data_IF_327629785380
#
_entry.id   IF_327629785380
#
_cell.length_a   1.000
_cell.length_b   1.000
_cell.length_c   1.000
_cell.angle_alpha   90.00
_cell.angle_beta   90.00
_cell.angle_gamma   90.00
#
_symmetry.space_group_name_H-M   'P 1'
#
loop_
_entity.id
_entity.type
_entity.pdbx_description
1 polymer ?
#
# COMPACT_ATOMS: atom_id res chain seq x y z
N UNK A 1 3.38 5.20 -5.71
CA UNK A 1 4.05 3.64 -5.85
C UNK A 1 3.69 2.79 -4.71
N UNK A 2 3.24 2.07 -4.92
CA UNK A 2 3.10 1.13 -3.76
C UNK A 2 4.47 0.06 -3.45
N UNK A 3 5.85 0.44 -3.87
CA UNK A 3 7.35 -0.26 -3.47
C UNK A 3 7.39 -0.80 -5.20
N UNK A 4 8.26 -1.55 -5.20
CA UNK A 4 8.92 -2.24 -6.56
C UNK A 4 9.07 -1.40 -7.27
N UNK A 5 9.52 -0.25 -7.10
CA UNK A 5 9.69 0.90 -7.96
C UNK A 5 10.40 0.60 -9.18
N UNK A 6 11.72 -0.49 -8.93
CA UNK A 6 13.11 -1.24 -10.39
C UNK A 6 13.72 -2.24 -9.60
N UNK A 7 12.45 -2.96 -10.78
CA UNK A 7 13.23 -4.76 -10.72
C UNK A 7 14.27 -4.60 -11.62
N UNK A 8 15.26 -5.57 -11.05
CA UNK A 8 14.99 -6.62 -10.34
C UNK A 8 15.60 -6.22 -9.02
N UNK A 9 16.87 -5.47 -8.65
CA UNK A 9 17.76 -5.36 -7.63
C UNK A 9 17.71 -3.63 -7.04
N UNK A 10 16.68 -3.26 -7.55
CA UNK A 10 16.51 -1.61 -7.04
C UNK A 10 17.55 -0.98 -7.90
N UNK A 11 17.94 0.49 -7.82
CA UNK A 11 18.59 1.19 -8.24
C UNK A 11 20.13 1.10 -7.86
N UNK A 12 21.35 1.27 -8.16
CA UNK A 12 22.99 0.67 -7.78
C UNK A 12 23.62 1.97 -7.11
N UNK A 13 23.16 3.53 -7.50
CA UNK A 13 23.29 4.92 -6.86
C UNK A 13 22.41 5.78 -7.32
N UNK A 14 22.73 7.05 -7.00
CA UNK A 14 21.86 8.21 -7.59
C UNK A 14 22.14 8.55 -8.90
N UNK A 15 22.47 7.91 -9.57
CA UNK A 15 22.85 8.20 -11.37
C UNK A 15 22.88 6.70 -12.09
N UNK A 16 22.07 5.68 -10.97
CA UNK A 16 22.15 4.79 -12.28
C UNK A 16 20.71 4.48 -13.43
N UNK A 17 21.03 4.51 -14.68
CA UNK A 17 20.07 4.85 -15.83
C UNK A 17 18.73 4.03 -15.60
N UNK A 18 18.82 3.29 -14.70
CA UNK A 18 17.34 2.22 -14.63
C UNK A 18 16.33 3.51 -13.83
N UNK A 19 16.97 4.64 -13.26
CA UNK A 19 15.59 6.12 -12.97
C UNK A 19 14.73 6.33 -14.05
N UNK A 20 16.18 6.72 -14.73
CA UNK A 20 15.46 7.12 -16.59
C UNK A 20 14.64 6.62 -17.09
N UNK A 21 15.14 5.23 -17.54
CA UNK A 21 14.79 4.33 -18.20
C UNK A 21 13.30 3.85 -17.45
N UNK A 22 13.16 3.00 -16.60
CA UNK A 22 12.02 2.85 -15.88
C UNK A 22 10.66 3.70 -15.14
N UNK A 23 11.21 5.00 -14.86
CA UNK A 23 10.59 5.96 -14.38
C UNK A 23 10.50 6.78 -15.43
N UNK A 24 11.62 7.92 -15.41
CA UNK A 24 11.17 9.28 -15.85
C UNK A 24 11.00 9.38 -17.31
N UNK A 25 11.41 8.49 -18.53
CA UNK A 25 11.25 8.45 -19.48
C UNK A 25 9.58 7.92 -19.88
N UNK A 26 9.16 6.85 -19.02
CA UNK A 26 8.35 6.20 -19.04
C UNK A 26 6.68 7.48 -18.44
N UNK A 27 6.68 7.48 -17.64
CA UNK A 27 6.05 8.75 -17.07
C UNK A 27 5.97 10.49 -17.83
N UNK A 28 6.15 10.75 -18.95
CA UNK A 28 6.56 12.04 -19.60
C UNK A 28 5.12 12.76 -19.48
N UNK A 29 3.82 11.90 -20.14
CA UNK A 29 2.52 13.10 -20.31
C UNK A 29 2.73 14.12 -19.45
N UNK A 30 2.06 15.40 -19.96
CA UNK A 30 2.12 16.36 -18.99
C UNK A 30 0.88 16.43 -17.84
N UNK A 31 -0.25 15.66 -18.65
CA UNK A 31 -1.44 15.37 -17.41
C UNK A 31 -0.88 14.49 -15.95
N UNK A 32 0.48 14.01 -15.76
CA UNK A 32 1.02 12.98 -14.51
C UNK A 32 1.75 14.22 -13.59
N UNK A 33 2.24 15.74 -14.24
CA UNK A 33 2.46 16.46 -13.74
C UNK A 33 1.84 17.75 -12.87
N UNK A 34 1.23 16.79 -11.66
CA UNK A 34 0.10 17.53 -10.66
C UNK A 34 0.79 17.38 -9.42
N UNK A 35 0.67 18.78 -9.17
CA UNK A 35 1.24 18.91 -7.31
C UNK A 35 0.03 18.42 -6.85
N UNK A 36 0.33 17.87 -5.34
CA UNK A 36 -0.83 17.34 -4.49
C UNK A 36 -1.02 18.15 -3.70
N UNK A 37 -2.10 18.82 -2.98
CA UNK A 37 -1.73 19.79 -1.48
C UNK A 37 -3.54 19.63 -1.28
N UNK A 38 -3.45 18.58 -0.21
CA UNK A 38 -4.93 18.90 0.83
C UNK A 38 -4.80 18.58 1.83
N UNK A 39 -5.67 19.42 2.36
CA UNK A 39 -5.91 19.09 4.07
C UNK A 39 -7.11 17.95 4.34
N UNK A 40 -7.33 17.35 2.85
CA UNK A 40 -8.89 16.97 2.78
C UNK A 40 -7.94 15.40 3.69
N UNK A 41 -6.95 15.01 3.26
CA UNK A 41 -6.63 13.50 3.61
C UNK A 41 -4.96 13.64 4.12
N UNK A 42 -4.71 12.56 4.83
CA UNK A 42 -3.40 12.52 5.29
C UNK A 42 -2.83 11.21 4.65
N UNK A 43 -1.72 10.80 3.90
CA UNK A 43 -1.04 10.00 3.34
C UNK A 43 0.39 9.59 3.40
N UNK A 44 0.25 8.76 4.19
CA UNK A 44 1.25 8.64 5.49
C UNK A 44 1.98 6.84 4.74
N UNK A 45 3.27 6.97 4.34
CA UNK A 45 4.23 6.36 3.35
C UNK A 45 5.43 5.74 4.64
N UNK A 46 5.10 3.96 4.62
CA UNK A 46 5.76 3.44 5.66
C UNK A 46 6.79 2.50 4.81
N UNK A 47 7.94 2.18 5.53
CA UNK A 47 8.72 1.28 4.79
C UNK A 47 8.26 -0.10 5.80
N UNK A 48 8.42 -0.76 4.85
CA UNK A 48 7.23 -2.42 5.40
C UNK A 48 8.69 -3.35 5.56
N UNK A 49 9.34 -3.03 4.81
CA UNK A 49 10.85 -4.35 4.49
C UNK A 49 10.89 -4.33 5.73
N UNK A 50 11.59 -3.79 6.90
CA UNK A 50 11.70 -4.20 8.10
C UNK A 50 11.27 -4.97 8.93
N UNK A 51 10.09 -4.54 8.53
CA UNK A 51 9.07 -5.74 9.60
C UNK A 51 9.38 -6.87 8.91
N UNK A 52 9.39 -7.62 7.76
CA UNK A 52 9.16 -9.01 7.46
C UNK A 52 11.14 -9.72 7.98
N UNK A 53 10.60 -10.76 8.64
CA UNK A 53 11.77 -11.38 9.29
C UNK A 53 12.27 -12.09 8.40
N UNK A 54 11.24 -12.81 7.56
CA UNK A 54 12.06 -14.06 6.18
C UNK A 54 13.81 -13.29 5.91
N UNK A 55 13.08 -11.47 5.33
CA UNK A 55 13.95 -11.03 4.79
C UNK A 55 15.85 -10.76 5.42
N UNK A 56 15.51 -11.03 6.98
CA UNK A 56 16.55 -11.25 7.82
C UNK A 56 17.43 -12.56 8.23
N UNK A 57 16.28 -13.58 8.60
CA UNK A 57 16.87 -15.10 8.13
C UNK A 57 16.58 -15.71 7.31
N UNK A 58 16.03 -15.85 6.23
CA UNK A 58 16.26 -16.42 5.06
C UNK A 58 15.51 -15.35 3.98
N UNK A 59 16.93 -14.78 3.49
CA UNK A 59 16.99 -14.05 2.28
C UNK A 59 16.29 -15.16 0.66
N UNK A 60 17.12 -16.55 0.78
CA UNK A 60 16.64 -16.85 -0.47
C UNK A 60 18.21 -16.25 -1.20
N UNK A 61 17.77 -16.57 -2.51
CA UNK A 61 18.97 -15.64 -3.77
C UNK A 61 18.43 -14.13 -3.62
N UNK A 62 17.73 -13.72 -2.89
CA UNK A 62 17.54 -11.93 -2.65
C UNK A 62 18.99 -11.20 -1.60
N UNK A 63 19.55 -10.56 -2.17
CA UNK A 63 20.37 -9.38 -1.71
C UNK A 63 19.80 -7.92 -1.04
N UNK A 64 19.82 -7.83 0.04
CA UNK A 64 19.00 -6.87 0.74
C UNK A 64 20.21 -5.46 1.81
N UNK A 65 20.14 -4.56 1.20
CA UNK A 65 21.07 -3.47 1.42
C UNK A 65 20.98 -2.74 3.02
N UNK A 66 20.95 -3.32 4.28
CA UNK A 66 20.74 -2.95 5.42
C UNK A 66 21.74 -1.54 6.12
N UNK A 67 22.34 -0.90 5.17
CA UNK A 67 23.17 -0.40 5.63
C UNK A 67 22.95 0.68 6.43
N UNK A 68 21.76 1.27 6.28
CA UNK A 68 20.66 2.35 6.56
C UNK A 68 20.05 1.73 7.84
N UNK A 69 20.15 0.56 8.26
CA UNK A 69 19.46 0.32 9.32
C UNK A 69 20.34 -0.23 10.69
N UNK A 70 20.85 0.52 11.38
CA UNK A 70 21.84 -0.01 12.06
C UNK A 70 21.34 -1.27 13.32
N UNK A 71 19.91 -0.51 13.68
CA UNK A 71 19.32 -1.63 14.79
C UNK A 71 17.90 -1.94 14.29
N UNK A 72 17.80 -3.00 13.67
CA UNK A 72 16.19 -2.86 13.01
C UNK A 72 14.89 -2.90 14.15
N UNK A 73 15.47 -3.63 15.56
CA UNK A 73 14.38 -3.37 16.68
C UNK A 73 14.05 -1.84 16.66
N UNK A 74 15.28 -0.69 16.85
CA UNK A 74 14.82 0.62 17.03
C UNK A 74 14.49 0.74 15.88
N UNK A 75 14.52 0.48 14.39
CA UNK A 75 14.26 1.15 13.56
C UNK A 75 12.63 1.33 13.36
N UNK A 76 12.06 -0.21 13.25
CA UNK A 76 10.87 -0.47 13.66
C UNK A 76 9.56 0.10 15.03
N UNK A 77 10.86 -0.12 16.09
CA UNK A 77 10.03 1.11 17.22
C UNK A 77 10.24 2.60 16.86
N UNK A 78 10.81 3.20 16.39
CA UNK A 78 10.80 4.74 15.87
C UNK A 78 9.72 4.90 14.91
N UNK A 79 9.73 3.90 13.97
CA UNK A 79 8.58 4.22 12.93
C UNK A 79 7.24 3.43 13.12
N UNK A 80 7.13 3.20 13.98
CA UNK A 80 5.48 3.04 14.91
C UNK A 80 5.02 3.86 16.09
N UNK A 81 6.42 4.23 16.91
CA UNK A 81 6.15 5.70 17.57
C UNK A 81 5.78 6.61 16.01
N UNK A 82 6.75 7.02 15.45
CA UNK A 82 6.25 7.83 14.64
C UNK A 82 4.86 7.71 13.53
N UNK A 83 4.78 6.95 13.33
CA UNK A 83 3.12 6.75 12.52
C UNK A 83 1.85 6.99 13.71
N UNK A 84 2.13 6.42 14.96
CA UNK A 84 1.22 6.41 16.23
C UNK A 84 0.82 7.98 16.31
N UNK A 85 1.86 8.47 16.35
CA UNK A 85 1.87 10.10 16.50
C UNK A 85 1.30 11.04 15.55
N UNK A 86 1.50 10.89 14.17
CA UNK A 86 0.78 11.78 13.32
C UNK A 86 -0.51 11.34 13.31
N UNK A 87 -1.06 9.97 13.02
CA UNK A 87 -2.06 9.12 13.00
C UNK A 87 -2.70 10.38 14.68
N UNK A 88 -2.73 10.09 15.65
CA UNK A 88 -3.05 10.96 16.69
C UNK A 88 -3.07 12.42 16.14
N UNK A 89 -2.12 12.84 16.10
CA UNK A 89 -2.04 14.29 15.52
C UNK A 89 -2.98 14.90 14.40
N UNK A 90 -3.37 13.92 13.89
CA UNK A 90 -3.77 13.93 12.35
C UNK A 90 -5.32 14.60 12.41
N UNK A 91 -5.42 16.12 12.01
CA UNK A 91 -7.45 16.34 11.59
C UNK A 91 -8.00 15.92 10.10
N UNK A 92 -6.99 15.30 9.19
CA UNK A 92 -7.54 14.78 8.78
C UNK A 92 -9.03 14.32 8.20
N UNK A 93 -10.01 14.73 7.45
CA UNK A 93 -10.89 13.82 7.20
C UNK A 93 -10.90 12.19 6.75
N UNK A 94 -9.30 12.23 6.07
CA UNK A 94 -9.27 10.70 5.50
C UNK A 94 -8.12 10.47 6.14
N UNK A 95 -7.58 8.92 6.31
CA UNK A 95 -6.57 8.89 6.93
C UNK A 95 -6.02 7.26 6.68
N UNK A 96 -4.84 7.73 5.49
CA UNK A 96 -4.44 6.59 4.16
C UNK A 96 -2.78 6.12 4.66
N UNK A 97 -2.75 4.70 4.65
CA UNK A 97 -1.55 4.32 5.01
C UNK A 97 -1.14 3.85 3.90
N UNK A 98 0.59 3.62 3.09
CA UNK A 98 0.84 3.32 2.20
C UNK A 98 2.09 2.62 2.75
N UNK A 99 2.09 1.33 2.23
CA UNK A 99 3.27 0.39 2.61
C UNK A 99 3.20 -0.51 1.25
N UNK A 100 4.43 -0.95 1.45
CA UNK A 100 4.89 -2.40 -0.09
C UNK A 100 4.21 -3.49 0.53
N UNK A 101 3.95 -4.24 1.42
CA UNK A 101 3.52 -5.79 1.52
C UNK A 101 2.20 -5.58 2.04
N UNK A 102 1.38 -6.53 1.93
CA UNK A 102 -0.09 -6.75 2.43
C UNK A 102 -0.37 -6.99 4.12
N UNK A 103 -1.15 -5.98 5.03
CA UNK A 103 -1.16 -6.67 6.11
C UNK A 103 -2.49 -7.55 5.55
N UNK A 104 -3.47 -7.87 4.75
CA UNK A 104 -4.37 -8.81 3.85
C UNK A 104 -4.55 -8.69 2.67
N UNK A 105 -3.93 -9.92 2.38
CA UNK A 105 -3.75 -10.69 1.27
C UNK A 105 -4.30 -12.05 0.77
N UNK A 106 -5.08 -11.98 -0.35
CA UNK A 106 -5.25 -13.48 -0.97
C UNK A 106 -4.39 -14.04 -1.89
N UNK A 107 -3.23 -13.15 -2.75
CA UNK A 107 -2.35 -12.85 -3.67
C UNK A 107 -1.26 -14.05 -2.79
N UNK A 108 -0.23 -13.97 -3.51
CA UNK A 108 0.85 -15.43 -3.85
C UNK A 108 1.68 -14.90 -2.24
N UNK A 109 1.53 -14.12 -1.86
CA UNK A 109 2.48 -13.53 -0.55
C UNK A 109 1.55 -13.52 0.72
N UNK A 110 0.53 -13.23 0.37
CA UNK A 110 -0.97 -13.34 1.57
C UNK A 110 -0.82 -11.94 2.92
N UNK A 111 -1.30 -12.64 3.55
CA UNK A 111 -0.81 -11.90 4.65
C UNK A 111 0.02 -11.66 6.00
N UNK A 112 1.19 -10.82 5.81
CA UNK A 112 2.59 -10.55 6.40
C UNK A 112 1.64 -10.36 8.01
N UNK A 113 2.54 -11.52 8.73
CA UNK A 113 2.03 -11.36 9.83
C UNK A 113 2.61 -10.80 10.85
N UNK A 114 3.71 -9.67 10.90
CA UNK A 114 4.77 -9.21 11.37
C UNK A 114 4.26 -7.99 11.21
N UNK A 115 2.89 -7.34 10.10
CA UNK A 115 2.56 -6.67 10.37
C UNK A 115 1.01 -6.07 11.05
N UNK A 116 0.60 -7.26 10.92
CA UNK A 116 -0.86 -8.15 11.29
C UNK A 116 -0.44 -7.38 13.12
N UNK A 117 0.41 -7.86 13.26
CA UNK A 117 0.72 -7.93 14.89
C UNK A 117 1.34 -6.43 15.67
N UNK A 118 2.02 -6.15 14.30
CA UNK A 118 2.33 -4.72 15.02
C UNK A 118 2.00 -3.61 14.75
N UNK A 119 1.37 -3.62 13.39
CA UNK A 119 0.61 -2.27 12.62
C UNK A 119 -0.50 -2.03 12.85
N UNK A 120 -0.87 -2.89 12.59
CA UNK A 120 -2.45 -2.91 12.86
C UNK A 120 -3.06 -2.56 13.32
N UNK A 121 -2.61 -2.91 15.13
CA UNK A 121 -3.57 -2.39 16.27
C UNK A 121 -3.19 -0.88 16.19
N UNK A 122 -2.52 -0.43 15.78
CA UNK A 122 -2.06 1.21 15.61
C UNK A 122 -2.73 1.78 14.51
N UNK A 123 -3.06 1.04 13.36
CA UNK A 123 -3.75 1.83 12.70
C UNK A 123 -5.25 1.33 12.71
N UNK A 124 -6.15 0.37 13.59
CA UNK A 124 -7.28 0.79 14.14
C UNK A 124 -7.26 1.14 15.08
N UNK A 125 -6.56 1.48 16.06
CA UNK A 125 -6.53 2.48 16.93
C UNK A 125 -6.86 3.92 16.69
N UNK A 126 -6.41 4.36 15.99
CA UNK A 126 -6.39 5.94 15.13
C UNK A 126 -7.31 5.82 14.17
N UNK A 127 -8.19 4.90 13.74
CA UNK A 127 -9.15 5.07 12.68
C UNK A 127 -8.89 5.44 11.01
N UNK A 128 -8.24 4.55 11.03
CA UNK A 128 -7.45 4.58 9.49
C UNK A 128 -8.45 4.22 8.84
N UNK A 129 -8.62 4.74 7.30
CA UNK A 129 -9.47 4.59 6.73
C UNK A 129 -8.99 3.39 5.46
N UNK A 130 -8.17 3.88 5.04
CA UNK A 130 -7.38 3.10 4.09
C UNK A 130 -5.96 2.63 4.37
N UNK A 131 -5.74 1.36 4.27
CA UNK A 131 -4.54 0.88 4.09
C UNK A 131 -3.99 0.04 2.18
N UNK A 132 -2.91 0.70 1.82
CA UNK A 132 -2.76 0.21 0.54
C UNK A 132 -1.55 -0.35 -0.06
N UNK A 133 -1.06 -1.05 -0.61
CA UNK A 133 -0.05 -1.66 -0.27
C UNK A 133 0.33 -2.37 -2.48
N UNK A 134 1.13 -2.54 -2.57
CA UNK A 134 1.77 -3.59 -3.95
C UNK A 134 1.97 -5.08 -3.01
N UNK A 135 3.26 -5.23 -3.96
CA UNK A 135 3.73 -6.56 -3.60
C UNK A 135 3.45 -7.99 -3.94
N UNK A 136 2.03 -8.06 -3.81
CA UNK A 136 1.36 -8.71 -4.71
C UNK A 136 1.09 -8.30 -5.69
N UNK A 137 1.21 -9.37 -6.73
CA UNK A 137 1.22 -8.63 -8.37
C UNK A 137 -0.03 -8.98 -8.86
N UNK A 138 -1.10 -8.53 -8.08
CA UNK A 138 -2.59 -8.41 -8.28
C UNK A 138 -2.95 -7.19 -8.32
N UNK A 139 -4.27 -6.92 -8.31
CA UNK A 139 -5.36 -5.83 -7.59
C UNK A 139 -6.22 -6.53 -6.33
N UNK A 140 -6.45 -5.89 -5.65
CA UNK A 140 -7.22 -6.62 -4.38
C UNK A 140 -8.32 -5.36 -3.55
N UNK A 141 -9.12 -5.38 -3.28
CA UNK A 141 -10.25 -5.09 -2.27
C UNK A 141 -10.49 -6.21 -1.06
N UNK A 142 -9.85 -5.56 -0.30
CA UNK A 142 -10.33 -7.00 1.34
C UNK A 142 -10.91 -5.68 2.28
N UNK A 143 -12.41 -5.69 2.85
CA UNK A 143 -12.79 -5.51 3.81
C UNK A 143 -12.32 -6.29 5.15
N UNK A 144 -11.75 -5.38 6.37
CA UNK A 144 -11.80 -6.26 7.57
C UNK A 144 -12.94 -6.96 8.07
N UNK A 145 -13.16 -7.32 8.80
CA UNK A 145 -14.63 -8.32 9.37
C UNK A 145 -14.27 -7.36 10.83
N UNK A 146 -13.51 -6.66 11.44
CA UNK A 146 -13.20 -6.96 12.94
C UNK A 146 -13.23 -5.14 13.33
N UNK A 147 -12.84 -4.32 11.95
CA UNK A 147 -12.52 -2.97 12.09
C UNK A 147 -12.81 -2.32 10.43
N UNK A 148 -13.06 -0.65 10.42
CA UNK A 148 -13.79 -0.24 9.15
C UNK A 148 -12.91 0.14 8.42
N UNK A 149 -11.34 -0.11 8.56
CA UNK A 149 -10.14 -0.32 7.72
C UNK A 149 -10.63 -1.30 6.08
N UNK A 150 -10.27 -0.44 4.96
CA UNK A 150 -10.43 -1.40 3.77
C UNK A 150 -8.90 -1.45 3.24
N UNK A 151 -8.45 -2.30 3.04
CA UNK A 151 -7.03 -3.34 2.08
C UNK A 151 -7.21 -3.39 0.91
N UNK A 152 -6.43 -2.43 0.77
CA UNK A 152 -6.32 -2.16 -1.09
C UNK A 152 -5.00 -2.22 -2.33
N UNK A 153 -4.71 -3.36 -2.70
CA UNK A 153 -3.82 -4.27 -2.97
C UNK A 153 -3.45 -3.06 -4.68
N UNK A 154 -2.95 -2.82 -4.83
CA UNK A 154 -2.52 -2.23 -6.38
C UNK A 154 -1.24 -2.37 -6.81
N UNK A 155 -0.60 -3.63 -6.60
CA UNK A 155 0.85 -4.42 -7.05
C UNK A 155 0.84 -5.10 -8.70
N UNK A 156 -0.29 -5.07 -9.53
CA UNK A 156 -0.25 -5.10 -10.99
C UNK A 156 0.22 -3.81 -12.00
N UNK A 157 1.18 -3.22 -12.01
CA UNK A 157 1.19 -2.28 -12.49
C UNK A 157 2.07 -2.68 -13.51
N UNK A 158 3.16 -3.46 -13.55
CA UNK A 158 3.90 -4.18 -14.75
C UNK A 158 4.03 -5.36 -14.67
N UNK A 159 4.28 -6.58 -13.42
CA UNK A 159 4.34 -7.82 -13.38
C UNK A 159 2.74 -8.27 -12.89
N UNK A 160 2.13 -9.02 -13.67
CA UNK A 160 0.49 -9.79 -12.78
C UNK A 160 0.84 -11.39 -12.57
N UNK A 161 0.49 -11.96 -11.70
CA UNK A 161 0.63 -13.22 -11.36
C UNK A 161 -0.84 -14.01 -11.81
N UNK A 162 -0.76 -14.22 -12.74
CA UNK A 162 -2.14 -14.76 -13.95
C UNK A 162 -2.29 -16.34 -13.33
N UNK A 163 -3.19 -16.67 -12.38
CA UNK A 163 -3.43 -18.11 -11.79
C UNK A 163 -2.72 -18.60 -10.36
N UNK A 164 -1.87 -17.49 -9.94
CA UNK A 164 -1.25 -17.76 -9.15
C UNK A 164 -1.90 -17.16 -7.33
N UNK A 165 -2.88 -17.95 -7.09
CA UNK A 165 -3.59 -17.59 -6.13
C UNK A 165 -3.45 -18.59 -4.84
N UNK A 166 -2.61 -17.69 -3.61
CA UNK A 166 -2.60 -18.21 -2.44
C UNK A 166 -3.79 -18.29 -2.13
N UNK A 167 -5.03 -19.55 -2.35
CA UNK A 167 -6.15 -19.28 -1.72
C UNK A 167 -7.13 -19.33 -0.22
N UNK A 168 -6.13 -19.05 0.46
CA UNK A 168 -5.59 -18.38 1.84
C UNK A 168 -6.69 -17.44 2.55
N UNK A 169 -8.05 -17.56 3.69
CA UNK A 169 -8.13 -16.31 4.08
C UNK A 169 -8.80 -15.71 2.97
N UNK A 170 -10.42 -15.91 2.55
CA UNK A 170 -10.91 -15.00 1.85
C UNK A 170 -11.82 -14.25 2.35
N UNK A 171 -11.77 -14.33 3.39
CA UNK A 171 -13.02 -13.10 4.58
C UNK A 171 -12.69 -11.82 4.45
N UNK A 172 -13.91 -11.40 4.19
CA UNK A 172 -13.69 -10.09 4.01
C UNK A 172 -13.58 -9.63 2.24
N UNK A 173 -12.92 -10.72 1.53
CA UNK A 173 -12.42 -10.19 0.02
C UNK A 173 -13.83 -9.58 -0.75
N UNK A 174 -13.23 -8.34 -1.59
CA UNK A 174 -14.83 -8.14 -1.96
C UNK A 174 -14.17 -7.91 -3.50
N UNK A 175 -12.97 -8.11 -3.97
CA UNK A 175 -12.32 -8.15 -5.70
C UNK A 175 -11.20 -8.50 -5.28
N UNK A 176 -10.68 -9.49 -6.51
CA UNK A 176 -9.76 -10.11 -6.58
C UNK A 176 -9.42 -9.74 -8.32
N UNK A 177 -7.80 -9.19 -8.63
CA UNK A 177 -8.07 -9.37 -10.34
C UNK A 177 -6.56 -9.67 -10.39
N UNK A 178 -5.92 -11.12 -10.99
CA UNK A 178 -4.70 -11.35 -11.65
C UNK A 178 -4.19 -10.47 -12.77
N UNK A 179 -4.54 -10.03 -13.32
CA UNK A 179 -3.82 -9.26 -15.11
C UNK A 179 -3.46 -7.56 -14.19
N UNK A 180 -2.92 -7.35 -15.34
CA UNK A 180 -2.66 -5.93 -15.13
C UNK A 180 -3.11 -4.98 -15.08
N UNK A 181 -2.84 -3.71 -14.58
CA UNK A 181 -3.83 -2.73 -13.82
C UNK A 181 -3.33 -1.77 -12.82
N UNK A 182 -4.60 -0.78 -12.33
CA UNK A 182 -3.98 0.70 -11.65
C UNK A 182 -5.35 0.70 -10.49
N UNK A 183 -5.33 1.07 -10.08
CA UNK A 183 -6.20 1.97 -8.79
C UNK A 183 -6.21 3.15 -9.34
N UNK A 184 -7.53 3.74 -9.02
CA UNK A 184 -7.68 5.24 -8.73
C UNK A 184 -8.55 5.38 -7.23
N UNK A 185 -8.08 6.75 -6.55
CA UNK A 185 -9.25 6.93 -5.97
C UNK A 185 -9.20 8.35 -5.85
N UNK A 186 -11.07 8.82 -6.23
CA UNK A 186 -10.82 10.32 -5.63
C UNK A 186 -11.97 10.37 -4.33
N UNK A 187 -11.48 11.76 -3.47
CA UNK A 187 -11.62 11.85 -2.00
C UNK A 187 -12.95 13.50 -2.20
N UNK A 188 -14.07 13.46 -1.27
CA UNK A 188 -14.26 14.53 -1.16
C UNK A 188 -14.59 14.65 0.87
N UNK A 189 -14.96 15.63 1.15
CA UNK A 189 -15.15 15.92 2.11
C UNK A 189 -16.38 14.71 3.11
N UNK A 190 -17.22 13.75 2.01
CA UNK A 190 -17.95 13.02 2.68
C UNK A 190 -18.06 11.56 1.75
N UNK A 191 -17.14 11.54 0.84
CA UNK A 191 -17.10 10.26 0.16
C UNK A 191 -15.60 9.95 -0.22
N UNK A 192 -15.31 8.72 -0.68
CA UNK A 192 -14.33 8.50 -0.90
C UNK A 192 -14.78 6.91 -2.21
N UNK A 193 -14.20 7.32 -3.24
CA UNK A 193 -14.67 6.88 -4.82
C UNK A 193 -13.46 5.76 -5.34
N UNK A 194 -13.50 4.36 -4.84
CA UNK A 194 -12.14 3.65 -5.63
C UNK A 194 -12.81 2.87 -6.80
N UNK A 195 -11.87 2.79 -7.71
CA UNK A 195 -12.03 2.20 -9.27
C UNK A 195 -11.13 1.45 -9.15
N UNK A 196 -11.21 0.10 -9.90
CA UNK A 196 -9.59 -0.43 -10.34
C UNK A 196 -10.19 -0.71 -11.82
N UNK A 197 -8.92 -0.54 -12.71
CA UNK A 197 -8.84 -0.40 -13.77
C UNK A 197 -7.86 -1.52 -14.19
N UNK A 198 -8.19 -2.19 -15.69
CA UNK A 198 -6.89 -2.68 -16.37
C UNK A 198 -6.18 -2.31 -17.23
N UNK A 199 -5.48 -2.91 -17.59
CA UNK A 199 -4.70 -2.03 -18.68
C UNK A 199 -5.04 -1.32 -19.80
N UNK A 200 -6.50 -1.80 -20.67
CA UNK A 200 -7.05 -1.21 -21.52
C UNK A 200 -7.98 0.57 -20.40
N UNK A 201 -8.41 0.49 -19.53
CA UNK A 201 -8.70 1.44 -19.35
C UNK A 201 -10.15 1.09 -18.93
N UNK A 202 -10.60 -0.05 -18.89
CA UNK A 202 -12.11 -0.92 -18.61
C UNK A 202 -12.21 -0.82 -16.73
N UNK A 203 -13.05 -0.51 -16.07
CA UNK A 203 -13.19 -0.61 -15.02
C UNK A 203 -13.92 -2.22 -14.49
N UNK A 204 -12.56 -2.72 -13.72
CA UNK A 204 -13.00 -3.77 -13.18
C UNK A 204 -13.99 -4.07 -11.95
N UNK A 205 -13.79 -2.70 -10.88
CA UNK A 205 -14.41 -2.90 -9.81
C UNK A 205 -14.13 -1.44 -9.19
N UNK A 206 -15.90 -1.13 -8.51
CA UNK A 206 -15.85 0.47 -7.90
C UNK A 206 -16.54 -0.17 -6.74
N UNK A 207 -15.89 0.94 -5.54
CA UNK A 207 -16.47 0.57 -4.47
C UNK A 207 -16.45 2.76 -4.21
N UNK A 208 -17.11 2.31 -3.00
CA UNK A 208 -17.83 3.62 -2.36
C UNK A 208 -17.37 3.96 -0.98
N UNK A 209 -16.80 4.62 -0.18
CA UNK A 209 -17.15 4.57 1.35
C UNK A 209 -17.95 5.88 1.70
N UNK A 210 -18.27 5.93 2.74
CA UNK A 210 -19.01 7.38 3.12
C UNK A 210 -18.42 7.80 4.80
N UNK A 211 -18.28 8.79 5.10
CA UNK A 211 -18.33 9.29 6.57
C UNK A 211 -19.63 9.84 6.86
N UNK A 212 -20.57 9.49 7.68
CA UNK A 212 -21.36 10.14 8.37
C UNK A 212 -20.79 11.43 9.01
N UNK A 213 -20.84 12.48 9.25
CA UNK A 213 -20.30 13.34 10.08
C UNK A 213 -21.22 13.20 11.63
N UNK A 214 -21.08 12.79 12.72
CA UNK A 214 -21.59 13.08 13.30
C UNK A 214 -21.55 15.16 13.57
N UNK A 215 -22.75 15.61 13.24
CA UNK A 215 -22.93 17.06 13.64
C UNK A 215 -22.92 16.81 15.24
N UNK A 216 -21.81 17.56 15.90
CA UNK A 216 -21.61 17.56 17.31
C UNK A 216 -22.54 18.46 17.69
N UNK A 217 -23.43 18.04 18.85
CA UNK A 217 -24.74 18.76 19.33
C UNK A 217 -24.06 19.79 20.30
#
# INVERSE_FOLDING_TARGET
STGDNFYDNGLKSEDDIAFEESFTKIYTHNSLQTKWYSELADIIFLDTTPFVDMYFSNPEDHTYDWRAISSRKDYISSLLMDVEKILKESRATWKIVVGHHAIRSVGHHGDTKELIEQLLPILEANEVDFYMNGHDHCLEHVSDTRSPIQFLTSGAGSKAWRGDIKGLNKEGLKFFYDGQGFMSMQLTPKEAHIAFYDVFGNVLHKWQNSKLFHSSI
#
